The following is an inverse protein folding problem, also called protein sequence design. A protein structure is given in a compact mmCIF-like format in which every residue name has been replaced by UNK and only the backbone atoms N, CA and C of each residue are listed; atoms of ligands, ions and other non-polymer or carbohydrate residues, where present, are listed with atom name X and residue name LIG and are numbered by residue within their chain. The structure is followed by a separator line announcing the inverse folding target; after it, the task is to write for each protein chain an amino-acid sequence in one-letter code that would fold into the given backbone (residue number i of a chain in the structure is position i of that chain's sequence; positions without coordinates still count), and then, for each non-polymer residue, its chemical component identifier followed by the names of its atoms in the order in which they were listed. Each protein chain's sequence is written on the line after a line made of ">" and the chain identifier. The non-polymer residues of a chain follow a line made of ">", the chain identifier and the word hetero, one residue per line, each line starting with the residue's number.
data_IF_654718941629
#
_entry.id   IF_654718941629
#
_cell.length_a   1.000
_cell.length_b   1.000
_cell.length_c   1.000
_cell.angle_alpha   90.00
_cell.angle_beta   90.00
_cell.angle_gamma   90.00
#
_symmetry.space_group_name_H-M   'P 1'
#
loop_
_entity.id
_entity.type
_entity.pdbx_description
1 polymer ?
#
# COMPACT_ATOMS: atom_id res chain seq x y z
N UNK A 1 6.27 6.37 21.10
CA UNK A 1 7.14 6.39 19.62
C UNK A 1 6.08 4.92 19.49
N UNK A 2 5.60 5.52 18.43
CA UNK A 2 4.73 4.35 17.74
C UNK A 2 4.55 4.34 16.57
N UNK A 3 5.82 4.42 16.02
CA UNK A 3 5.94 4.79 14.17
C UNK A 3 5.82 2.74 13.83
N UNK A 4 6.53 2.03 14.52
CA UNK A 4 6.36 0.99 13.83
C UNK A 4 5.37 -0.41 13.86
N UNK A 5 4.15 -0.11 14.68
CA UNK A 5 2.79 -0.81 14.15
C UNK A 5 2.16 -0.19 13.81
N UNK A 6 2.22 1.39 12.48
CA UNK A 6 1.27 1.57 11.60
C UNK A 6 1.78 1.88 10.80
N UNK A 7 3.12 0.81 10.42
CA UNK A 7 3.76 0.67 8.83
C UNK A 7 3.01 -0.77 8.54
N UNK A 8 3.21 -1.71 9.11
CA UNK A 8 2.79 -3.01 8.95
C UNK A 8 0.64 -3.08 9.09
N UNK A 9 0.41 -1.96 9.67
CA UNK A 9 -1.22 -1.66 9.32
C UNK A 9 -1.70 -1.38 7.72
N UNK A 10 -0.76 -0.08 7.41
CA UNK A 10 -0.62 0.06 6.38
C UNK A 10 -0.59 -0.57 5.21
N UNK A 11 0.04 -1.34 5.11
CA UNK A 11 0.90 -2.63 4.25
C UNK A 11 -0.33 -3.44 4.12
N UNK A 12 -0.98 -3.93 4.91
CA UNK A 12 -2.03 -5.11 5.35
C UNK A 12 -3.17 -4.58 4.76
N UNK A 13 -3.42 -3.11 5.04
CA UNK A 13 -4.88 -2.92 4.60
C UNK A 13 -4.84 -2.06 2.98
N UNK A 14 -3.85 -2.04 2.52
CA UNK A 14 -3.29 -2.06 1.16
C UNK A 14 -3.17 -2.98 0.59
N UNK A 15 -2.81 -4.30 1.06
CA UNK A 15 -2.94 -5.32 0.38
C UNK A 15 -4.37 -6.26 0.49
N UNK A 16 -4.97 -5.56 1.43
CA UNK A 16 -6.33 -6.02 1.45
C UNK A 16 -7.44 -5.60 0.46
N UNK A 17 -7.11 -4.32 0.54
CA UNK A 17 -8.10 -3.40 -0.48
C UNK A 17 -7.94 -3.68 -2.04
N UNK A 18 -6.13 -4.43 -2.65
CA UNK A 18 -6.22 -4.64 -3.99
C UNK A 18 -6.65 -6.11 -3.70
N UNK A 19 -6.71 -7.14 -3.02
CA UNK A 19 -7.27 -8.08 -3.51
C UNK A 19 -8.85 -8.23 -3.42
N UNK A 20 -9.35 -7.04 -2.79
CA UNK A 20 -10.82 -7.00 -2.62
C UNK A 20 -11.48 -6.39 -4.08
N UNK A 21 -10.29 -5.24 -4.52
CA UNK A 21 -10.84 -4.29 -5.84
C UNK A 21 -10.69 -5.61 -6.75
N UNK A 22 -9.44 -6.41 -6.92
CA UNK A 22 -9.34 -7.81 -8.48
C UNK A 22 -10.48 -8.34 -7.74
N UNK A 23 -11.07 -9.32 -6.79
CA UNK A 23 -12.04 -10.21 -6.73
C UNK A 23 -13.16 -9.35 -7.15
N UNK A 24 -13.73 -8.35 -6.87
CA UNK A 24 -14.76 -7.00 -7.36
C UNK A 24 -14.66 -6.88 -9.07
N UNK A 25 -13.71 -7.04 -9.18
CA UNK A 25 -13.22 -6.52 -10.76
C UNK A 25 -13.66 -8.03 -11.75
N UNK A 26 -13.03 -9.12 -11.14
CA UNK A 26 -13.03 -10.41 -11.83
C UNK A 26 -14.65 -10.49 -12.11
N UNK A 27 -15.77 -10.22 -10.68
CA UNK A 27 -16.78 -10.59 -10.90
C UNK A 27 -17.40 -9.29 -11.59
N UNK A 28 -17.08 -8.28 -11.78
CA UNK A 28 -18.06 -7.52 -12.73
C UNK A 28 -17.44 -7.92 -14.05
N UNK A 29 -16.38 -7.95 -14.11
CA UNK A 29 -16.15 -8.94 -15.34
C UNK A 29 -16.73 -9.98 -16.53
N UNK A 30 -17.40 -10.60 -15.08
CA UNK A 30 -18.28 -12.25 -15.32
C UNK A 30 -19.60 -11.43 -15.87
N UNK A 31 -20.14 -10.89 -15.41
CA UNK A 31 -21.08 -10.38 -15.10
C UNK A 31 -20.86 -9.80 -16.44
N UNK A 32 -20.67 -8.38 -17.16
CA UNK A 32 -20.15 -8.20 -18.05
C UNK A 32 -20.31 -9.15 -19.29
N UNK A 33 -19.84 -10.24 -19.26
CA UNK A 33 -19.32 -11.56 -20.05
C UNK A 33 -20.33 -12.67 -20.28
N UNK A 34 -21.42 -12.34 -19.23
CA UNK A 34 -22.38 -12.80 -18.89
C UNK A 34 -24.12 -12.15 -19.98
N UNK A 35 -23.97 -11.27 -19.90
CA UNK A 35 -24.39 -10.28 -20.76
C UNK A 35 -25.61 -9.85 -19.64
N UNK A 36 -25.21 -9.45 -18.89
CA UNK A 36 -25.85 -9.22 -17.09
C UNK A 36 -26.52 -7.59 -17.76
N UNK A 37 -27.52 -7.29 -17.23
CA UNK A 37 -27.99 -5.92 -17.56
C UNK A 37 -27.12 -5.37 -16.93
N UNK A 38 -27.44 -3.81 -17.99
CA UNK A 38 -26.53 -2.52 -17.51
C UNK A 38 -26.75 -1.92 -16.28
N UNK A 39 -28.00 -2.22 -15.27
CA UNK A 39 -28.37 -2.03 -14.08
C UNK A 39 -27.48 -2.67 -12.81
N UNK A 40 -27.45 -3.65 -13.48
CA UNK A 40 -26.46 -4.41 -12.39
C UNK A 40 -25.32 -4.40 -12.21
N UNK A 41 -24.59 -4.58 -13.71
CA UNK A 41 -23.47 -4.37 -14.01
C UNK A 41 -22.53 -2.77 -13.39
N UNK A 42 -23.65 -1.69 -13.53
CA UNK A 42 -23.08 -0.28 -13.06
C UNK A 42 -23.23 -0.35 -11.19
N UNK A 43 -24.09 -1.27 -10.76
CA UNK A 43 -24.17 -1.16 -8.93
C UNK A 43 -23.17 -2.29 -8.54
N UNK A 44 -22.47 -3.18 -9.35
CA UNK A 44 -21.44 -3.52 -9.15
C UNK A 44 -20.30 -2.66 -9.16
N UNK A 45 -20.04 -1.56 -10.32
CA UNK A 45 -19.13 -0.74 -10.36
C UNK A 45 -19.04 0.08 -9.21
N UNK A 46 -19.86 0.87 -9.10
CA UNK A 46 -20.64 1.66 -7.75
C UNK A 46 -20.00 1.06 -6.40
N UNK A 47 -20.10 0.14 -6.32
CA UNK A 47 -19.62 -0.86 -5.08
C UNK A 47 -17.84 -1.14 -5.26
N UNK A 48 -17.38 -0.94 -6.38
CA UNK A 48 -16.07 -1.26 -6.44
C UNK A 48 -15.32 -0.11 -5.92
N UNK A 49 -15.94 1.21 -6.70
CA UNK A 49 -15.79 2.58 -6.12
C UNK A 49 -15.35 3.28 -5.07
N UNK A 50 -16.62 2.45 -4.31
CA UNK A 50 -16.63 2.70 -2.74
C UNK A 50 -15.33 1.95 -1.52
N UNK A 51 -15.19 0.64 -2.78
CA UNK A 51 -14.06 -0.34 -1.93
C UNK A 51 -12.74 0.26 -2.52
N UNK A 52 -12.50 1.23 -3.21
CA UNK A 52 -11.41 1.49 -3.99
C UNK A 52 -10.77 3.06 -3.50
N UNK A 53 -11.47 3.81 -2.99
CA UNK A 53 -11.47 5.03 -2.52
C UNK A 53 -10.32 5.28 -1.76
N UNK A 54 -10.11 4.40 -0.70
CA UNK A 54 -9.36 4.57 0.56
C UNK A 54 -7.93 4.17 -0.27
N UNK A 55 -7.50 3.27 -1.44
CA UNK A 55 -6.09 2.51 -1.91
C UNK A 55 -4.92 3.99 -2.16
N UNK A 56 -6.08 5.38 -2.60
CA UNK A 56 -4.73 6.37 -2.78
C UNK A 56 -4.72 6.63 -1.71
N UNK A 57 -5.02 7.18 -0.33
CA UNK A 57 -4.77 7.65 0.63
C UNK A 57 -3.99 6.60 1.31
N UNK A 58 -4.19 5.00 1.33
CA UNK A 58 -3.20 4.47 1.97
C UNK A 58 -1.59 4.67 0.90
N UNK A 59 -1.63 4.56 -0.20
CA UNK A 59 -0.85 4.80 -0.92
C UNK A 59 0.53 6.15 -0.53
N UNK A 60 -0.23 7.05 -0.44
CA UNK A 60 -0.43 8.48 -0.17
C UNK A 60 0.87 8.27 1.23
N UNK A 61 -0.04 7.65 2.48
CA UNK A 61 0.44 7.26 3.36
C UNK A 61 1.96 6.96 3.57
N UNK A 62 1.59 5.38 3.16
CA UNK A 62 3.06 4.71 2.78
C UNK A 62 3.92 5.30 1.71
N UNK A 63 3.80 6.01 1.16
CA UNK A 63 4.74 6.60 0.31
C UNK A 63 5.72 7.96 1.55
N UNK A 64 4.97 8.78 1.74
CA UNK A 64 5.64 9.39 2.91
C UNK A 64 5.86 8.90 4.05
N UNK A 65 5.40 7.94 4.90
CA UNK A 65 6.32 7.23 5.63
C UNK A 65 7.52 6.41 5.20
N UNK A 66 7.92 5.77 3.92
CA UNK A 66 8.96 5.73 3.50
C UNK A 66 9.83 6.57 3.76
N UNK A 67 9.91 7.98 2.44
CA UNK A 67 10.34 9.48 2.61
C UNK A 67 11.17 9.84 3.83
N UNK A 68 10.24 9.71 4.47
CA UNK A 68 10.94 10.08 5.85
C UNK A 68 11.42 9.10 6.59
N UNK A 69 11.00 7.93 6.04
CA UNK A 69 12.44 7.10 6.81
C UNK A 69 14.16 6.62 6.45
N UNK A 70 13.31 7.21 4.67
CA UNK A 70 15.04 7.32 4.10
C UNK A 70 15.74 8.53 4.52
N UNK A 71 15.13 9.69 4.24
CA UNK A 71 15.40 10.84 5.48
C UNK A 71 16.48 10.46 6.65
N UNK A 72 15.51 9.98 7.80
CA UNK A 72 16.43 9.57 8.88
C UNK A 72 17.77 8.53 8.91
N UNK A 73 17.65 7.77 8.05
CA UNK A 73 18.82 6.31 7.72
C UNK A 73 19.77 7.35 6.84
N UNK A 74 19.17 8.03 5.82
CA UNK A 74 20.21 9.00 5.58
C UNK A 74 21.06 9.57 6.46
N UNK A 75 20.32 10.91 7.41
CA UNK A 75 20.62 11.51 8.14
C UNK A 75 21.42 10.95 9.29
N UNK A 76 21.40 9.65 9.57
CA UNK A 76 21.80 8.99 10.41
C UNK A 76 23.57 8.64 9.97
N UNK A 77 23.48 8.07 8.51
CA UNK A 77 24.81 7.32 7.78
C UNK A 77 25.61 8.57 7.52
N UNK A 78 25.19 9.81 7.42
CA UNK A 78 25.73 11.06 7.21
C UNK A 78 26.45 11.95 8.21
N UNK A 79 26.11 11.17 9.40
CA UNK A 79 26.16 11.34 10.90
C UNK A 79 27.69 10.37 11.59
N UNK A 80 26.98 9.23 11.32
CA UNK A 80 27.69 7.51 11.92
C UNK A 80 28.11 6.55 10.39
N UNK A 81 28.87 6.62 10.04
CA UNK A 81 28.93 5.56 9.02
C UNK A 81 28.91 4.52 8.97
N UNK A 82 29.17 3.99 10.38
CA UNK A 82 29.43 3.13 11.24
C UNK A 82 28.25 2.11 11.55
N UNK A 83 27.13 3.03 11.65
CA UNK A 83 25.64 2.47 11.90
C UNK A 83 25.13 2.06 10.83
N UNK A 84 25.60 1.34 9.64
CA UNK A 84 25.36 0.75 8.25
C UNK A 84 25.35 -0.72 8.92
N UNK A 85 25.78 -1.06 9.91
CA UNK A 85 26.11 -2.12 9.56
C UNK A 85 25.42 -2.62 11.23
N UNK A 86 24.78 -1.41 11.84
CA UNK A 86 23.65 -1.98 12.86
C UNK A 86 22.49 -2.94 12.09
N UNK A 87 22.01 -3.52 12.99
CA UNK A 87 20.73 -4.75 12.86
C UNK A 87 19.51 -3.27 12.59
N UNK A 88 19.35 -1.81 12.77
CA UNK A 88 18.48 -1.16 12.69
C UNK A 88 18.28 -0.39 11.38
N UNK A 89 19.88 0.14 11.38
CA UNK A 89 19.86 0.53 9.99
C UNK A 89 19.49 -0.62 8.87
N UNK A 90 20.10 -1.74 8.78
CA UNK A 90 19.77 -2.41 7.84
C UNK A 90 18.72 -3.22 7.42
N UNK A 91 18.00 -3.03 8.88
CA UNK A 91 16.15 -3.56 8.94
C UNK A 91 15.62 -2.36 8.35
N UNK A 92 15.60 -1.36 8.71
CA UNK A 92 15.28 -0.01 7.99
C UNK A 92 15.19 0.08 6.42
N UNK A 93 16.50 -0.22 6.27
CA UNK A 93 16.67 -0.65 4.55
C UNK A 93 16.32 -0.99 3.88
N UNK A 94 16.16 -2.57 4.93
CA UNK A 94 14.79 -3.82 4.16
C UNK A 94 13.48 -3.11 3.95
N UNK A 95 12.76 -2.17 5.27
CA UNK A 95 11.69 -2.00 5.22
C UNK A 95 11.41 -1.30 3.83
N UNK A 96 12.53 0.00 3.95
CA UNK A 96 12.63 1.39 2.72
C UNK A 96 12.38 0.05 1.39
N UNK A 97 12.84 -0.79 1.27
CA UNK A 97 12.76 -1.28 0.25
C UNK A 97 11.75 -2.56 -0.12
N UNK A 98 10.87 -2.79 0.79
CA UNK A 98 10.24 -3.82 0.47
C UNK A 98 8.90 -2.89 0.74
N UNK A 99 8.39 -1.55 0.79
CA UNK A 99 7.54 -0.63 0.90
C UNK A 99 7.16 -0.42 -0.77
N UNK A 100 6.07 -1.40 -0.55
CA UNK A 100 4.93 -1.23 -2.11
C UNK A 100 5.39 -0.06 -3.17
N UNK A 101 6.00 0.15 -4.15
CA UNK A 101 6.87 1.68 -4.97
C UNK A 101 5.58 2.13 -5.70
N UNK A 102 4.69 1.05 -6.00
CA UNK A 102 3.80 1.53 -7.28
C UNK A 102 2.38 0.13 -7.66
N UNK A 103 1.10 0.77 -8.01
CA UNK A 103 0.50 -0.15 -8.42
C UNK A 103 1.63 -1.31 -9.54
#
# INVERSE_FOLDING_TARGET
>A
MHHGNLKHRLVKELNSYEKEHVAQQERIDKLVAAGEDAHTVRKQREVLEETTVMIPDCKNRIAVAKDELQRLVAEILASAAEAAESEEIIAAQEVIRNAPVKL
#
